data_IF_569839020210
#
_entry.id   IF_569839020210
#
_cell.length_a   1.000
_cell.length_b   1.000
_cell.length_c   1.000
_cell.angle_alpha   90.00
_cell.angle_beta   90.00
_cell.angle_gamma   90.00
#
_symmetry.space_group_name_H-M   'P 1'
#
loop_
_entity.id
_entity.type
_entity.pdbx_description
1 polymer ?
#
# COMPACT_ATOMS: atom_id res chain seq x y z
N UNK A 1 -7.81 -3.20 -5.32
CA UNK A 1 -7.77 -1.79 -5.03
C UNK A 1 -6.50 -1.33 -4.35
N UNK A 2 -5.98 -0.01 -4.78
CA UNK A 2 -4.92 0.28 -3.91
C UNK A 2 -5.17 1.97 -3.37
N UNK A 3 -5.19 2.19 -2.16
CA UNK A 3 -5.70 3.16 -1.03
C UNK A 3 -4.65 4.12 -0.92
N UNK A 4 -5.41 5.54 -1.02
CA UNK A 4 -4.55 6.30 -0.75
C UNK A 4 -4.21 6.31 1.04
N UNK A 5 -2.98 7.12 1.24
CA UNK A 5 -2.49 6.80 2.79
C UNK A 5 -3.82 7.36 3.46
N UNK A 6 -4.36 6.77 4.37
CA UNK A 6 -5.56 7.00 5.39
C UNK A 6 -4.54 6.60 7.13
N UNK A 7 -3.33 6.05 7.62
CA UNK A 7 -3.36 5.84 8.43
C UNK A 7 -0.87 5.18 8.32
N UNK A 8 -0.63 4.91 8.80
CA UNK A 8 0.23 4.68 9.23
C UNK A 8 0.46 2.95 8.77
N UNK A 9 -0.71 2.49 9.07
CA UNK A 9 -0.83 0.78 8.66
C UNK A 9 -1.01 0.84 7.41
N UNK A 10 -2.30 1.78 6.78
CA UNK A 10 -2.90 1.70 5.45
C UNK A 10 -2.11 2.93 4.19
N UNK A 11 -0.92 2.78 3.96
CA UNK A 11 -0.14 3.48 2.93
C UNK A 11 -0.55 3.20 1.39
N UNK A 12 0.01 4.19 0.86
CA UNK A 12 -0.09 4.38 -1.03
C UNK A 12 0.78 3.30 -1.48
N UNK A 13 -0.16 2.17 -1.78
CA UNK A 13 0.20 1.16 -2.33
C UNK A 13 -0.15 -0.50 -1.55
N UNK A 14 -0.98 -0.31 0.02
CA UNK A 14 -1.86 -1.66 0.55
C UNK A 14 -2.58 -1.81 -0.78
N UNK A 15 -2.62 -3.50 -1.29
CA UNK A 15 -3.42 -3.83 -1.80
C UNK A 15 -4.41 -4.05 -1.07
N UNK A 16 -5.67 -3.54 -1.72
CA UNK A 16 -7.25 -4.41 -0.90
C UNK A 16 -7.98 -5.37 -1.76
N UNK A 17 -8.74 -6.09 -1.55
CA UNK A 17 -9.93 -6.74 -2.28
C UNK A 17 -11.57 -6.55 -1.77
N UNK A 18 -12.38 -5.69 -2.89
CA UNK A 18 -13.42 -5.86 -2.53
C UNK A 18 -14.29 -6.89 -1.91
N UNK A 19 -14.65 -6.91 -0.53
CA UNK A 19 -15.48 -8.29 -0.17
C UNK A 19 -16.93 -7.96 0.13
N UNK A 20 -17.42 -7.08 -0.30
CA UNK A 20 -18.70 -6.43 -0.17
C UNK A 20 -19.12 -4.79 -0.05
N UNK A 21 -20.72 -4.62 -0.44
CA UNK A 21 -20.65 -3.66 -0.78
C UNK A 21 -22.13 -2.98 0.38
N UNK A 22 -22.06 -2.28 1.47
CA UNK A 22 -22.23 -2.06 2.85
C UNK A 22 -22.83 -0.82 3.03
N UNK A 23 -23.80 -0.77 3.62
CA UNK A 23 -24.38 0.58 4.17
C UNK A 23 -23.76 0.68 5.56
N UNK A 24 -24.02 1.63 6.79
CA UNK A 24 -22.88 2.31 7.77
C UNK A 24 -23.37 1.04 8.81
N UNK A 25 -24.78 1.12 9.18
CA UNK A 25 -25.47 -0.06 9.87
C UNK A 25 -24.81 -1.41 9.26
N UNK A 26 -25.12 -1.93 8.31
CA UNK A 26 -24.58 -3.16 8.28
C UNK A 26 -23.29 -3.70 8.08
N UNK A 27 -22.23 -2.64 7.85
CA UNK A 27 -20.48 -2.25 8.21
C UNK A 27 -20.68 -2.72 9.76
N UNK A 28 -21.05 -1.64 10.54
CA UNK A 28 -21.40 -2.46 12.11
C UNK A 28 -21.92 -3.35 12.49
N UNK A 29 -22.76 -4.14 12.22
CA UNK A 29 -23.30 -5.50 12.02
C UNK A 29 -21.91 -6.41 11.99
N UNK A 30 -21.60 -5.86 10.84
CA UNK A 30 -20.48 -6.85 10.52
C UNK A 30 -19.25 -7.15 11.60
N UNK A 31 -18.59 -5.81 12.07
CA UNK A 31 -17.71 -5.44 12.39
C UNK A 31 -17.71 -5.98 13.87
N UNK A 32 -19.23 -5.80 14.43
CA UNK A 32 -19.34 -6.57 15.75
C UNK A 32 -19.32 -8.41 15.45
N UNK A 33 -20.24 -8.97 14.61
CA UNK A 33 -20.06 -10.66 14.61
C UNK A 33 -19.92 -10.74 12.94
N UNK A 34 -18.62 -11.09 12.38
CA UNK A 34 -18.18 -11.51 11.04
C UNK A 34 -19.00 -12.94 10.93
N UNK A 35 -19.10 -14.10 11.80
CA UNK A 35 -19.36 -15.59 11.43
C UNK A 35 -20.61 -15.18 11.42
N UNK A 36 -21.54 -14.54 12.30
CA UNK A 36 -23.09 -14.46 12.07
C UNK A 36 -23.32 -14.11 11.17
N UNK A 37 -22.86 -12.66 10.69
CA UNK A 37 -23.24 -12.26 9.50
C UNK A 37 -23.54 -13.31 8.26
N UNK A 38 -21.54 -13.72 8.20
CA UNK A 38 -21.70 -14.15 6.78
C UNK A 38 -22.36 -15.75 6.91
N UNK A 39 -22.66 -15.91 8.07
CA UNK A 39 -23.94 -17.42 7.70
C UNK A 39 -25.11 -16.83 7.34
N UNK A 40 -25.62 -15.89 7.24
CA UNK A 40 -26.83 -15.50 6.84
C UNK A 40 -26.85 -15.18 5.52
N UNK A 41 -28.00 -15.84 4.83
CA UNK A 41 -27.92 -15.70 3.16
C UNK A 41 -28.33 -13.96 2.75
N UNK A 42 -27.58 -13.72 2.28
CA UNK A 42 -27.34 -12.06 1.98
C UNK A 42 -26.75 -11.05 3.00
N UNK A 43 -25.87 -11.72 3.68
CA UNK A 43 -25.19 -10.78 4.35
C UNK A 43 -25.92 -9.88 5.20
N UNK A 44 -27.67 -9.38 6.12
CA UNK A 44 -27.89 -9.39 6.76
C UNK A 44 -28.36 -10.08 8.03
N UNK A 45 -27.84 -9.62 9.16
CA UNK A 45 -28.10 -10.66 10.69
C UNK A 45 -29.83 -10.75 10.85
N UNK A 46 -30.24 -11.47 10.64
CA UNK A 46 -31.78 -11.26 11.09
C UNK A 46 -31.77 -11.09 12.82
N UNK A 47 -32.77 -10.25 12.74
CA UNK A 47 -33.01 -9.54 13.77
C UNK A 47 -33.62 -10.56 15.16
N UNK A 48 -34.04 -11.68 14.32
CA UNK A 48 -34.08 -12.74 15.57
C UNK A 48 -33.07 -13.75 15.78
N UNK A 49 -31.28 -13.43 15.64
CA UNK A 49 -30.31 -13.77 16.37
C UNK A 49 -30.00 -12.54 17.45
N UNK A 50 -30.29 -11.89 17.59
CA UNK A 50 -30.31 -10.66 18.69
C UNK A 50 -31.16 -11.71 19.81
N UNK A 51 -31.28 -12.68 20.11
CA UNK A 51 -31.72 -13.19 21.74
C UNK A 51 -31.28 -13.59 22.87
N UNK A 52 -30.91 -12.23 23.25
CA UNK A 52 -30.55 -12.22 24.93
C UNK A 52 -31.18 -10.89 25.78
N UNK A 53 -32.69 -10.86 25.34
CA UNK A 53 -33.03 -10.38 26.21
C UNK A 53 -34.83 -9.92 26.31
N UNK A 54 -35.56 -9.73 26.82
CA UNK A 54 -37.15 -9.44 26.83
C UNK A 54 -37.83 -8.52 26.38
N UNK A 55 -38.98 -8.27 25.78
CA UNK A 55 -39.94 -7.70 25.86
C UNK A 55 -40.48 -5.93 25.25
N UNK A 56 -41.01 -5.53 24.63
CA UNK A 56 -41.92 -4.78 24.07
C UNK A 56 -42.59 -4.32 23.31
N UNK A 57 -44.12 -4.14 23.71
CA UNK A 57 -44.66 -3.63 21.74
C UNK A 57 -44.24 -2.29 21.82
N UNK A 58 -43.66 -2.31 19.80
CA UNK A 58 -43.68 -0.71 19.53
C UNK A 58 -45.01 0.66 19.35
N UNK A 59 -44.24 1.41 20.16
CA UNK A 59 -44.99 2.92 20.54
C UNK A 59 -45.15 3.22 19.19
N UNK A 60 -46.11 4.32 19.12
CA UNK A 60 -45.84 5.30 17.63
C UNK A 60 -44.38 6.29 17.68
N UNK A 61 -43.89 6.47 18.33
CA UNK A 61 -42.50 6.84 18.54
C UNK A 61 -41.43 6.11 17.86
N UNK A 62 -41.62 4.78 17.82
CA UNK A 62 -40.63 3.80 16.66
C UNK A 62 -41.21 3.59 15.65
N UNK A 63 -42.79 4.02 15.42
CA UNK A 63 -43.10 3.83 14.29
C UNK A 63 -42.49 5.04 12.96
N UNK A 64 -42.50 6.51 13.91
CA UNK A 64 -42.03 7.27 13.98
C UNK A 64 -40.19 7.26 13.42
N UNK A 65 -40.05 7.01 14.06
CA UNK A 65 -38.38 6.38 13.98
C UNK A 65 -37.97 5.66 12.91
N UNK A 66 -38.78 4.86 12.81
CA UNK A 66 -38.73 3.40 11.59
C UNK A 66 -39.07 4.39 10.20
N UNK A 67 -39.82 5.62 10.09
CA UNK A 67 -40.55 6.53 8.67
C UNK A 67 -39.06 7.51 9.29
N UNK A 68 -38.15 8.18 9.69
CA UNK A 68 -37.77 8.95 9.90
C UNK A 68 -35.89 7.89 9.44
N UNK A 69 -36.26 6.84 8.54
CA UNK A 69 -35.68 6.70 7.28
C UNK A 69 -34.25 6.79 7.04
N UNK A 70 -33.26 6.49 8.61
CA UNK A 70 -31.89 6.62 7.86
C UNK A 70 -31.49 5.29 7.28
N UNK A 71 -32.32 5.38 6.06
CA UNK A 71 -31.32 4.61 4.77
C UNK A 71 -30.78 6.01 4.42
N UNK A 72 -29.16 5.85 4.45
CA UNK A 72 -28.20 5.84 3.47
C UNK A 72 -28.71 4.86 2.48
N UNK A 73 -29.29 5.10 1.59
CA UNK A 73 -29.98 4.10 0.15
C UNK A 73 -28.25 4.12 -0.87
N UNK A 74 -27.33 4.68 -0.08
CA UNK A 74 -26.21 4.87 -0.58
C UNK A 74 -25.11 3.49 0.01
N UNK A 75 -25.26 2.71 -0.22
CA UNK A 75 -24.03 1.99 -0.18
C UNK A 75 -23.07 1.70 -0.59
N UNK A 76 -21.52 1.38 0.12
CA UNK A 76 -20.21 2.15 -0.21
C UNK A 76 -19.32 0.26 0.02
N UNK A 77 -18.54 0.24 -0.62
CA UNK A 77 -17.49 -0.80 -0.93
C UNK A 77 -16.30 -0.88 -0.07
N UNK A 78 -16.51 -2.05 1.12
CA UNK A 78 -15.60 -2.73 2.12
C UNK A 78 -15.15 -3.49 1.50
N UNK A 79 -13.63 -3.07 1.91
CA UNK A 79 -12.26 -3.64 1.18
C UNK A 79 -11.51 -4.25 2.43
N UNK A 80 -11.07 -5.66 1.79
CA UNK A 80 -10.50 -6.08 2.69
C UNK A 80 -8.67 -5.69 2.55
N UNK A 81 -7.92 -5.18 3.50
CA UNK A 81 -6.45 -4.54 2.84
C UNK A 81 -6.06 -5.46 3.30
N UNK A 82 -4.60 -6.07 2.92
CA UNK A 82 -3.70 -7.02 3.54
C UNK A 82 -2.68 -6.37 3.77
N UNK A 83 -2.34 -6.16 5.25
CA UNK A 83 -0.87 -5.04 6.22
C UNK A 83 0.09 -5.81 6.17
N UNK A 84 1.36 -5.34 6.34
CA UNK A 84 2.42 -5.64 6.03
C UNK A 84 3.42 -6.87 7.34
N UNK A 85 2.08 -6.75 7.85
CA UNK A 85 2.97 -8.29 9.41
C UNK A 85 1.76 -9.35 8.75
N UNK A 86 0.76 -9.12 7.75
CA UNK A 86 0.52 -10.26 7.53
C UNK A 86 -1.23 -10.74 7.80
N UNK A 87 -1.97 -9.35 8.75
CA UNK A 87 -3.00 -9.45 9.41
C UNK A 87 -3.94 -8.77 8.24
N UNK A 88 -5.18 -9.14 8.19
CA UNK A 88 -6.12 -8.29 7.45
C UNK A 88 -6.98 -6.82 7.96
N UNK A 89 -7.44 -5.97 7.12
CA UNK A 89 -8.12 -5.04 7.56
C UNK A 89 -9.12 -4.66 7.13
N UNK A 90 -10.55 -4.78 7.53
CA UNK A 90 -11.78 -4.59 6.48
C UNK A 90 -12.00 -3.20 6.82
N UNK A 91 -12.27 -2.20 5.78
CA UNK A 91 -12.83 -0.72 6.04
C UNK A 91 -14.04 -0.30 4.67
N UNK A 92 -14.86 -0.07 5.58
CA UNK A 92 -15.94 0.85 4.72
C UNK A 92 -15.87 2.20 4.09
N UNK A 93 -14.89 2.02 2.83
CA UNK A 93 -14.45 3.01 2.05
C UNK A 93 -15.47 4.27 1.62
N UNK A 94 -16.04 5.14 2.27
CA UNK A 94 -16.37 6.42 1.94
C UNK A 94 -15.87 7.45 0.95
N UNK A 95 -16.81 8.37 0.43
CA UNK A 95 -15.95 9.46 -0.32
C UNK A 95 -15.69 10.07 0.61
N UNK A 96 -14.29 11.08 0.53
CA UNK A 96 -13.27 12.19 0.77
C UNK A 96 -13.38 12.89 -0.37
N UNK A 97 -13.09 14.17 0.33
CA UNK A 97 -13.06 15.00 -0.25
C UNK A 97 -11.44 15.94 -0.46
N UNK A 98 -10.89 15.59 -1.27
CA UNK A 98 -9.63 16.68 -1.28
C UNK A 98 -10.32 17.75 -1.69
N UNK A 99 -9.04 19.19 -1.37
CA UNK A 99 -9.47 19.72 -1.44
C UNK A 99 -8.02 20.91 -1.84
N UNK A 100 -7.86 21.80 -2.55
CA UNK A 100 -6.54 22.46 -3.35
C UNK A 100 -6.86 24.07 -2.62
N UNK A 101 -5.90 24.38 -1.65
CA UNK A 101 -6.06 25.47 -0.48
C UNK A 101 -4.91 26.87 -1.46
N UNK A 102 -5.30 27.77 -1.30
CA UNK A 102 -4.78 29.00 -1.58
C UNK A 102 -3.58 29.33 0.16
N UNK A 103 -2.45 30.05 0.25
CA UNK A 103 -2.17 30.35 1.33
C UNK A 103 -2.89 31.54 2.28
N UNK A 104 -3.61 32.38 1.88
CA UNK A 104 -4.96 32.66 2.47
C UNK A 104 -6.29 31.46 2.56
N UNK A 105 -6.37 30.55 2.25
CA UNK A 105 -7.52 29.67 3.14
C UNK A 105 -8.74 29.43 2.01
N UNK A 106 -8.41 30.50 0.85
CA UNK A 106 -9.29 29.98 -0.32
C UNK A 106 -9.26 29.09 -0.98
N UNK A 107 -10.46 28.29 -0.69
CA UNK A 107 -10.69 26.99 -1.67
C UNK A 107 -10.68 27.05 -3.69
N UNK A 108 -9.36 26.53 -4.04
CA UNK A 108 -9.41 26.66 -5.59
C UNK A 108 -10.03 25.86 -6.42
N UNK A 109 -9.94 24.30 -6.12
CA UNK A 109 -10.54 23.33 -6.24
C UNK A 109 -10.91 22.30 -5.69
N UNK A 110 -11.90 21.78 -5.30
CA UNK A 110 -12.29 20.16 -4.24
C UNK A 110 -13.07 19.25 -5.80
N UNK A 111 -12.40 18.40 -4.76
CA UNK A 111 -12.67 16.34 -5.33
C UNK A 111 -13.49 15.84 -4.30
N UNK A 112 -14.89 15.08 -4.18
CA UNK A 112 -15.31 14.40 -3.48
C UNK A 112 -15.38 13.02 -4.10
N UNK A 113 -14.54 11.48 -3.78
CA UNK A 113 -14.39 10.59 -4.67
C UNK A 113 -14.22 9.33 -3.35
N UNK A 114 -14.59 8.57 -3.35
CA UNK A 114 -14.05 7.34 -2.98
C UNK A 114 -12.54 7.20 -2.65
N UNK A 115 -11.87 7.07 -1.88
CA UNK A 115 -10.22 6.86 -2.11
C UNK A 115 -9.67 5.42 -2.87
N UNK A 116 -10.29 4.58 -3.80
CA UNK A 116 -9.67 3.60 -3.84
C UNK A 116 -9.54 3.82 -5.63
N UNK A 117 -8.52 3.15 -6.31
CA UNK A 117 -7.81 2.69 -7.21
C UNK A 117 -7.85 1.71 -7.89
N UNK A 118 -8.70 1.36 -9.04
CA UNK A 118 -8.28 -0.13 -9.37
C UNK A 118 -6.66 -0.46 -9.79
N UNK A 119 -6.28 -1.71 -9.17
CA UNK A 119 -5.17 -1.80 -9.08
C UNK A 119 -4.51 -3.10 -9.49
N UNK A 120 -5.15 -3.95 -10.65
CA UNK A 120 -4.78 -5.11 -11.54
C UNK A 120 -3.63 -4.72 -12.36
N UNK A 121 -3.69 -3.19 -12.95
CA UNK A 121 -2.40 -2.64 -13.76
C UNK A 121 -2.02 -1.96 -12.82
N UNK A 122 -0.80 -1.53 -12.50
CA UNK A 122 -0.18 -0.67 -11.73
C UNK A 122 1.22 0.00 -12.55
N UNK A 123 1.74 1.17 -12.32
CA UNK A 123 2.80 1.64 -12.96
C UNK A 123 4.20 1.11 -12.17
N UNK A 124 5.09 1.00 -13.22
CA UNK A 124 6.22 0.68 -12.56
C UNK A 124 6.94 0.78 -11.16
N UNK A 125 6.70 2.41 -11.29
CA UNK A 125 6.89 3.27 -9.98
C UNK A 125 6.06 2.79 -9.10
N UNK A 126 4.74 2.63 -8.69
CA UNK A 126 3.66 1.77 -7.80
C UNK A 126 4.01 0.92 -7.12
N UNK A 127 4.56 -0.55 -8.26
CA UNK A 127 4.90 -1.39 -7.81
C UNK A 127 6.22 -1.60 -6.98
N UNK A 128 7.32 -0.63 -7.14
CA UNK A 128 8.26 -0.98 -6.27
C UNK A 128 8.67 -1.46 -4.85
N UNK A 129 9.45 -2.03 -4.86
CA UNK A 129 8.84 -2.78 -3.66
C UNK A 129 8.21 -3.80 -3.53
N UNK A 130 6.97 -4.32 -4.30
CA UNK A 130 6.26 -4.93 -3.87
C UNK A 130 6.75 -6.50 -4.70
N UNK A 131 6.22 -7.75 -4.54
CA UNK A 131 6.78 -8.74 -4.63
C UNK A 131 5.08 -10.05 -4.86
N UNK A 132 5.05 -9.83 -6.29
CA UNK A 132 3.72 -10.12 -6.94
C UNK A 132 4.12 -11.89 -8.04
N UNK A 133 3.13 -12.49 -7.85
CA UNK A 133 3.10 -13.98 -8.00
C UNK A 133 2.72 -14.08 -9.86
N UNK A 134 2.01 -13.36 -10.09
CA UNK A 134 1.59 -13.86 -11.59
C UNK A 134 1.63 -12.08 -12.34
N UNK A 135 2.41 -11.51 -13.21
CA UNK A 135 2.62 -10.47 -13.22
C UNK A 135 2.83 -10.43 -14.69
N UNK A 136 1.75 -9.57 -15.76
CA UNK A 136 2.43 -9.22 -17.18
C UNK A 136 2.75 -7.88 -17.07
N UNK A 137 4.03 -7.48 -17.78
CA UNK A 137 4.81 -6.70 -18.12
C UNK A 137 4.97 -5.60 -19.48
N UNK A 138 4.49 -4.76 -19.83
CA UNK A 138 4.74 -4.62 -21.00
C UNK A 138 5.73 -3.31 -20.94
N UNK A 139 6.72 -3.68 -21.67
CA UNK A 139 8.10 -2.74 -21.81
C UNK A 139 8.26 -1.86 -22.65
N UNK A 140 7.28 -1.83 -23.17
CA UNK A 140 7.46 -0.66 -25.00
C UNK A 140 7.64 0.73 -24.38
N UNK A 141 6.71 1.16 -23.36
CA UNK A 141 7.00 2.30 -22.83
C UNK A 141 7.96 2.69 -22.13
N UNK A 142 8.76 1.71 -21.43
CA UNK A 142 10.02 2.19 -20.68
C UNK A 142 10.93 3.03 -21.05
N UNK A 143 11.34 4.17 -20.04
CA UNK A 143 11.81 5.54 -20.31
C UNK A 143 12.79 5.80 -19.74
N UNK A 144 12.81 5.53 -18.34
CA UNK A 144 14.01 5.66 -17.23
C UNK A 144 15.25 4.39 -16.89
N UNK A 145 15.97 4.53 -16.83
CA UNK A 145 17.45 3.45 -16.22
C UNK A 145 16.82 2.80 -15.26
N UNK A 146 17.16 1.64 -15.18
CA UNK A 146 16.72 0.66 -13.86
C UNK A 146 15.29 0.41 -14.08
N UNK A 147 13.78 1.07 -14.85
CA UNK A 147 12.88 0.51 -14.79
C UNK A 147 12.48 -0.70 -15.24
N UNK A 148 13.24 -0.84 -16.45
CA UNK A 148 12.97 -2.20 -17.38
C UNK A 148 13.04 -3.46 -15.76
N UNK A 149 14.13 -3.26 -14.98
CA UNK A 149 14.89 -4.05 -13.98
C UNK A 149 13.69 -4.04 -12.76
N UNK A 150 13.04 -3.00 -12.61
CA UNK A 150 11.96 -2.96 -11.47
C UNK A 150 11.19 -3.57 -11.49
N UNK A 151 10.53 -3.52 -12.72
CA UNK A 151 9.67 -4.48 -13.08
C UNK A 151 9.47 -6.24 -13.70
N UNK A 152 10.70 -6.44 -14.04
CA UNK A 152 11.20 -7.99 -13.72
C UNK A 152 11.21 -8.55 -12.36
N UNK A 153 11.88 -7.67 -11.59
CA UNK A 153 12.23 -8.45 -10.44
C UNK A 153 10.95 -8.19 -9.51
N UNK A 154 9.98 -7.70 -9.98
CA UNK A 154 8.59 -7.97 -8.97
C UNK A 154 7.76 -9.35 -9.05
N UNK A 155 8.67 -10.31 -10.30
CA UNK A 155 8.25 -11.28 -10.54
C UNK A 155 8.70 -12.26 -9.25
N UNK A 156 7.64 -13.45 -8.43
CA UNK A 156 8.50 -14.34 -7.83
C UNK A 156 8.66 -15.43 -8.28
N UNK A 157 8.63 -15.93 -10.08
CA UNK A 157 8.97 -16.97 -10.51
C UNK A 157 8.90 -16.54 -12.25
N UNK A 158 9.79 -17.40 -12.87
CA UNK A 158 9.51 -17.52 -14.37
C UNK A 158 8.42 -17.16 -15.01
N UNK A 159 7.22 -18.32 -14.58
CA UNK A 159 6.38 -19.22 -15.19
C UNK A 159 5.41 -18.28 -14.88
N UNK A 160 5.47 -17.23 -13.19
CA UNK A 160 4.43 -16.51 -13.52
C UNK A 160 4.39 -15.31 -13.94
N UNK A 161 5.92 -14.70 -14.98
CA UNK A 161 6.07 -13.72 -15.68
C UNK A 161 5.99 -13.81 -17.03
N UNK A 162 5.25 -12.88 -17.41
CA UNK A 162 4.69 -12.88 -18.91
C UNK A 162 5.69 -11.27 -19.61
N UNK A 163 6.62 -11.00 -20.55
CA UNK A 163 6.99 -9.86 -20.76
C UNK A 163 6.26 -9.60 -22.15
N UNK A 164 6.09 -8.14 -22.52
CA UNK A 164 5.37 -7.91 -23.99
C UNK A 164 6.58 -6.33 -23.80
N UNK A 165 6.81 -6.40 -25.68
CA UNK A 165 7.51 -5.34 -25.92
C UNK A 165 8.99 -5.10 -25.42
N UNK A 166 10.11 -6.11 -25.06
CA UNK A 166 10.79 -6.04 -24.69
C UNK A 166 11.94 -5.48 -25.89
N UNK A 167 12.85 -4.41 -25.05
CA UNK A 167 14.11 -4.14 -26.04
C UNK A 167 15.17 -4.11 -25.65
N UNK A 168 16.34 -4.59 -25.37
CA UNK A 168 17.68 -4.56 -24.83
C UNK A 168 18.56 -3.49 -24.61
N UNK A 169 18.08 -2.38 -25.57
CA UNK A 169 18.76 -1.33 -25.32
C UNK A 169 18.04 -0.61 -24.48
N UNK A 170 16.72 -0.37 -24.23
CA UNK A 170 16.32 -0.22 -22.83
C UNK A 170 16.90 -0.48 -21.44
N UNK A 171 17.81 -1.53 -21.15
CA UNK A 171 17.54 -2.07 -20.06
C UNK A 171 19.14 -1.48 -19.74
N UNK A 172 19.34 -0.29 -19.76
CA UNK A 172 20.60 0.18 -18.92
C UNK A 172 20.84 0.70 -17.84
N UNK A 173 21.81 0.60 -17.06
CA UNK A 173 22.32 1.41 -15.29
C UNK A 173 22.67 2.43 -15.44
N UNK A 174 22.48 3.16 -14.80
CA UNK A 174 23.15 4.92 -14.29
C UNK A 174 24.42 4.53 -13.77
N UNK A 175 25.24 5.25 -15.11
CA UNK A 175 26.95 5.22 -15.01
C UNK A 175 27.13 5.49 -13.45
N UNK A 176 26.81 6.65 -12.78
CA UNK A 176 27.15 6.58 -11.30
C UNK A 176 26.92 5.61 -10.14
N UNK A 177 25.85 5.10 -10.68
CA UNK A 177 25.65 3.77 -9.56
C UNK A 177 26.31 2.43 -9.92
N UNK A 178 26.97 2.24 -11.08
CA UNK A 178 27.74 1.53 -11.57
C UNK A 178 29.80 1.98 -10.59
N UNK A 179 29.36 2.92 -10.86
CA UNK A 179 30.94 3.54 -10.07
C UNK A 179 30.53 3.42 -8.88
N UNK A 180 29.48 3.40 -8.38
CA UNK A 180 29.07 3.77 -6.46
C UNK A 180 29.03 2.00 -6.27
N UNK A 181 28.35 1.27 -6.88
CA UNK A 181 28.52 -0.62 -6.52
C UNK A 181 30.05 -1.16 -6.85
N UNK A 182 31.02 -0.33 -7.78
CA UNK A 182 31.92 -0.84 -7.73
C UNK A 182 33.20 -0.82 -6.71
N UNK A 183 33.17 0.34 -5.86
CA UNK A 183 33.54 1.22 -4.54
C UNK A 183 33.36 0.09 -3.48
N UNK A 184 32.40 -0.69 -3.54
CA UNK A 184 31.80 -1.13 -2.25
C UNK A 184 32.26 -2.52 -1.98
N UNK A 185 33.02 -2.66 -0.81
CA UNK A 185 33.95 -3.89 -0.10
C UNK A 185 32.68 -4.87 -0.22
N UNK A 186 32.79 -6.09 -0.26
CA UNK A 186 32.24 -7.79 -0.15
C UNK A 186 32.62 -7.98 1.46
N UNK A 187 31.16 -8.12 2.21
CA UNK A 187 30.79 -8.42 3.39
C UNK A 187 31.87 -9.22 3.84
N UNK A 188 32.20 -10.63 3.36
CA UNK A 188 33.43 -11.28 3.20
C UNK A 188 34.62 -10.95 3.34
N UNK A 189 35.08 -10.03 2.98
CA UNK A 189 36.26 -9.21 2.81
C UNK A 189 36.52 -8.19 4.15
N UNK A 190 35.43 -8.29 4.91
CA UNK A 190 35.55 -7.57 6.21
C UNK A 190 35.76 -8.51 7.25
N UNK A 191 34.47 -9.52 7.46
CA UNK A 191 35.04 -10.48 8.44
C UNK A 191 36.39 -11.23 8.39
N UNK A 192 37.15 -11.46 7.21
CA UNK A 192 38.76 -11.75 7.21
C UNK A 192 39.72 -10.64 7.76
N UNK A 193 38.96 -9.43 7.84
CA UNK A 193 39.97 -8.74 8.11
C UNK A 193 39.81 -8.07 9.90
N UNK A 194 38.85 -9.36 10.57
CA UNK A 194 38.86 -8.78 12.17
C UNK A 194 40.11 -9.29 12.67
N UNK A 195 41.00 -8.61 13.27
CA UNK A 195 42.14 -8.73 13.62
C UNK A 195 42.04 -9.55 14.66
N UNK A 196 43.05 -11.03 14.41
CA UNK A 196 43.03 -11.57 15.97
C UNK A 196 43.77 -10.45 17.09
N UNK A 197 43.47 -10.23 18.34
CA UNK A 197 43.76 -9.09 19.14
C UNK A 197 45.41 -9.67 19.22
N UNK A 198 46.55 -8.79 18.34
CA UNK A 198 47.52 -8.89 18.76
C UNK A 198 47.94 -7.37 18.59
N UNK A 199 49.00 -6.49 19.35
CA UNK A 199 49.79 -5.52 20.21
C UNK A 199 50.57 -5.07 18.91
N UNK A 200 49.82 -3.73 18.07
CA UNK A 200 51.40 -3.26 17.83
C UNK A 200 50.78 -1.85 16.60
N UNK A 201 51.16 -0.67 17.18
CA UNK A 201 51.40 0.58 16.53
C UNK A 201 51.42 0.35 15.07
N UNK A 202 50.63 1.76 14.36
CA UNK A 202 50.72 2.58 13.50
C UNK A 202 50.53 2.50 11.77
N UNK A 203 49.88 3.67 11.48
CA UNK A 203 49.63 4.50 9.95
C UNK A 203 49.04 3.51 8.84
N UNK A 204 48.21 4.04 8.26
CA UNK A 204 48.02 4.87 7.42
C UNK A 204 46.75 5.01 6.57
N UNK A 205 46.01 6.13 6.57
CA UNK A 205 44.79 6.24 6.04
C UNK A 205 44.19 6.03 4.47
N UNK A 206 43.19 5.56 4.20
CA UNK A 206 42.55 5.50 3.15
C UNK A 206 41.47 6.16 2.65
N UNK A 207 41.61 7.28 2.10
CA UNK A 207 41.11 8.04 1.35
C UNK A 207 39.91 7.92 0.25
N UNK A 208 38.67 7.48 1.45
CA UNK A 208 37.40 6.90 0.66
C UNK A 208 36.34 7.73 1.67
N UNK A 209 35.39 8.36 0.57
CA UNK A 209 34.01 9.08 1.45
C UNK A 209 33.67 7.61 1.95
N UNK A 210 32.70 7.51 3.34
CA UNK A 210 31.76 6.78 3.52
C UNK A 210 30.53 7.12 3.21
N UNK A 211 29.92 6.00 3.00
CA UNK A 211 27.91 6.00 2.67
C UNK A 211 27.48 7.19 3.80
N UNK A 212 27.95 7.78 4.88
CA UNK A 212 27.59 8.41 5.51
C UNK A 212 27.70 9.96 5.11
N UNK A 213 29.15 10.23 4.72
CA UNK A 213 29.17 11.27 4.21
C UNK A 213 28.85 11.68 3.01
N UNK A 214 28.42 10.77 1.63
CA UNK A 214 27.14 10.67 0.97
C UNK A 214 25.94 11.11 1.12
N UNK A 215 25.57 10.49 2.25
CA UNK A 215 24.06 10.44 2.12
C UNK A 215 24.10 12.14 3.05
N UNK A 216 24.78 12.73 3.75
CA UNK A 216 25.08 13.85 4.65
C UNK A 216 25.46 15.28 3.73
N UNK A 217 26.13 15.06 2.43
CA UNK A 217 26.13 15.69 1.34
C UNK A 217 24.87 15.61 0.17
N UNK A 218 24.20 14.18 -0.15
CA UNK A 218 22.75 14.86 -0.51
C UNK A 218 21.85 15.51 0.13
N UNK A 219 21.72 15.66 1.53
CA UNK A 219 20.46 16.11 2.70
C UNK A 219 20.84 17.41 2.11
N UNK A 220 22.50 18.15 2.11
CA UNK A 220 23.18 19.40 2.50
C UNK A 220 22.85 20.21 0.98
N UNK A 221 22.27 19.71 -0.07
CA UNK A 221 22.08 19.72 -1.58
C UNK A 221 23.47 20.55 -1.78
N UNK A 222 24.78 19.98 -1.89
CA UNK A 222 25.68 20.21 -2.39
C UNK A 222 26.52 19.27 -3.59
N UNK A 223 25.16 18.79 -4.29
CA UNK A 223 25.93 18.28 -5.12
C UNK A 223 24.41 18.27 -6.54
#
# INVERSE_FOLDING_TARGET
MLIKNIDESLVNGSLGKIIGFMNETQFDSYNNNEEAFLATQGGTLKDEDAIGGRDKKKTARERLMDNLLGSTTQIWPVVRFTLADGTTRDLLCQRETWKIELPDGEVQASRAQIPLILAWALSIHKAQGQTLDRVKVDLGKVFEKGQAYVALSRATSMQGLQVLRFDPRKVVAHEKVRTFYQNLSRVESLEQSKPKAERGKNTSRANGVTANEYERGFAEGKM
#
